data_IF_264429189011
#
_entry.id   IF_264429189011
#
_cell.length_a   1.000
_cell.length_b   1.000
_cell.length_c   1.000
_cell.angle_alpha   90.00
_cell.angle_beta   90.00
_cell.angle_gamma   90.00
#
_symmetry.space_group_name_H-M   'P 1'
#
loop_
_entity.id
_entity.type
_entity.pdbx_description
1 polymer ?
#
# COMPACT_ATOMS: atom_id res chain seq x y z
N UNK A 1 -2.21 19.53 21.01
CA UNK A 1 -2.23 17.66 20.51
C UNK A 1 -2.49 17.61 19.52
N UNK A 2 -3.19 18.09 18.75
CA UNK A 2 -3.37 18.49 17.30
C UNK A 2 -1.86 18.65 16.36
N UNK A 3 -1.43 19.66 16.77
CA UNK A 3 -0.09 20.03 16.40
C UNK A 3 1.33 18.85 16.45
N UNK A 4 0.96 18.40 17.68
CA UNK A 4 1.85 17.52 18.00
C UNK A 4 1.79 16.01 17.26
N UNK A 5 0.55 15.41 17.14
CA UNK A 5 0.25 14.66 16.70
C UNK A 5 -0.09 14.11 15.38
N UNK A 6 -0.09 15.53 14.76
CA UNK A 6 0.27 15.44 13.38
C UNK A 6 1.58 15.24 12.88
N UNK A 7 2.12 16.63 13.54
CA UNK A 7 4.01 16.14 13.37
C UNK A 7 4.56 15.12 13.46
N UNK A 8 4.29 14.05 14.37
CA UNK A 8 4.45 12.87 14.41
C UNK A 8 3.98 11.87 13.53
N UNK A 9 2.89 12.07 12.76
CA UNK A 9 2.45 11.39 11.60
C UNK A 9 2.84 11.55 10.70
N UNK A 10 3.87 12.73 10.69
CA UNK A 10 4.01 13.35 9.26
C UNK A 10 5.76 12.22 9.09
N UNK A 11 6.30 12.29 10.34
CA UNK A 11 7.36 11.90 10.62
C UNK A 11 7.43 10.57 9.51
N UNK A 12 6.28 9.57 9.38
CA UNK A 12 6.56 8.47 9.18
C UNK A 12 5.57 8.46 8.05
N UNK A 13 4.68 9.17 7.65
CA UNK A 13 3.90 9.32 6.18
C UNK A 13 3.60 10.97 6.02
N UNK A 14 4.42 11.76 5.10
CA UNK A 14 4.07 12.70 5.45
C UNK A 14 3.51 13.01 3.93
N UNK A 15 3.29 12.61 3.71
CA UNK A 15 2.11 13.10 2.03
C UNK A 15 0.52 12.61 2.64
N UNK A 16 0.66 10.90 3.20
CA UNK A 16 -0.26 10.62 3.79
C UNK A 16 -1.02 11.62 4.65
N UNK A 17 -0.09 11.99 5.92
CA UNK A 17 -0.18 12.73 6.81
C UNK A 17 -1.12 14.02 6.59
N UNK A 18 -0.58 14.52 5.54
CA UNK A 18 -0.67 16.21 5.10
C UNK A 18 -2.42 16.23 4.17
N UNK A 19 -2.63 14.69 3.62
CA UNK A 19 -3.50 14.99 2.67
C UNK A 19 -4.97 14.45 3.39
N UNK A 20 -5.13 13.73 4.55
CA UNK A 20 -5.83 12.99 5.33
C UNK A 20 -6.05 14.00 6.65
N UNK A 21 -5.40 15.35 7.06
CA UNK A 21 -5.20 15.94 8.24
C UNK A 21 -5.90 17.06 7.15
N UNK A 22 -5.74 17.69 6.10
CA UNK A 22 -5.96 19.09 5.14
C UNK A 22 -7.27 19.32 5.53
N UNK A 23 -8.35 18.59 5.99
CA UNK A 23 -9.67 18.79 6.28
C UNK A 23 -9.91 19.48 7.51
N UNK A 24 -8.96 18.91 8.50
CA UNK A 24 -8.99 19.35 9.87
C UNK A 24 -8.21 20.50 9.94
N UNK A 25 -7.16 20.91 9.13
CA UNK A 25 -6.37 22.28 9.17
C UNK A 25 -7.26 23.58 8.25
N UNK A 26 -8.02 22.94 7.44
CA UNK A 26 -9.07 24.30 6.52
C UNK A 26 -10.16 24.62 7.55
N UNK A 27 -10.44 22.94 8.66
CA UNK A 27 -11.60 23.42 9.51
C UNK A 27 -10.92 24.44 10.58
N UNK A 28 -9.96 24.12 10.70
CA UNK A 28 -9.43 25.32 12.09
C UNK A 28 -8.93 26.34 11.23
N UNK A 29 -8.41 26.78 10.37
CA UNK A 29 -8.39 28.23 9.70
C UNK A 29 -9.83 29.06 9.65
N UNK A 30 -10.77 28.15 9.09
CA UNK A 30 -11.92 28.77 9.15
C UNK A 30 -12.60 29.32 10.41
N UNK A 31 -12.16 28.40 11.37
CA UNK A 31 -12.75 28.86 12.93
C UNK A 31 -11.93 29.60 13.67
N UNK A 32 -10.76 29.82 12.90
CA UNK A 32 -10.11 30.77 13.11
C UNK A 32 -10.41 32.35 13.05
N UNK A 33 -10.85 32.25 11.47
CA UNK A 33 -10.92 33.30 10.46
C UNK A 33 -12.10 33.95 10.78
N UNK A 34 -13.40 32.82 11.44
CA UNK A 34 -14.85 33.11 12.12
C UNK A 34 -14.59 33.35 13.48
N UNK A 35 -13.49 33.62 13.88
CA UNK A 35 -13.01 34.22 15.49
C UNK A 35 -13.47 33.29 16.26
N UNK A 36 -13.95 31.85 15.89
CA UNK A 36 -14.45 30.47 17.20
C UNK A 36 -13.65 30.07 17.72
N UNK A 37 -12.09 30.51 17.32
CA UNK A 37 -11.28 29.76 18.64
C UNK A 37 -10.10 31.00 18.61
N UNK A 38 -9.22 31.03 19.63
CA UNK A 38 -8.01 31.92 19.86
C UNK A 38 -6.79 31.68 18.69
N UNK A 39 -6.94 32.98 17.68
CA UNK A 39 -5.36 32.61 17.32
C UNK A 39 -4.56 32.13 17.94
N UNK A 40 -3.91 32.95 18.67
CA UNK A 40 -2.54 32.68 19.38
C UNK A 40 -2.13 30.95 19.86
N UNK A 41 -3.04 30.64 20.90
CA UNK A 41 -2.88 29.37 21.06
C UNK A 41 -2.80 28.17 20.04
N UNK A 42 -3.95 28.74 18.77
CA UNK A 42 -3.83 27.58 17.89
C UNK A 42 -2.38 27.86 17.37
N UNK A 43 -2.30 28.52 16.44
CA UNK A 43 -1.28 28.79 16.09
C UNK A 43 0.27 28.52 16.55
N UNK A 44 0.47 28.88 17.91
CA UNK A 44 1.20 28.30 19.13
C UNK A 44 1.40 27.02 19.01
N UNK A 45 0.26 26.34 19.48
CA UNK A 45 -0.14 24.95 19.45
C UNK A 45 -0.22 24.51 18.71
N UNK A 46 -0.01 24.35 16.81
CA UNK A 46 0.52 23.97 15.81
C UNK A 46 1.55 23.96 15.75
N UNK A 47 2.56 25.26 15.78
CA UNK A 47 3.99 25.94 15.77
C UNK A 47 5.13 24.86 16.14
N UNK A 48 4.70 24.67 17.82
CA UNK A 48 5.27 24.12 18.62
C UNK A 48 5.02 22.75 18.67
N UNK A 49 4.12 22.23 18.27
CA UNK A 49 3.62 20.35 17.48
C UNK A 49 4.32 20.13 16.74
N UNK A 50 4.28 20.87 15.50
CA UNK A 50 5.76 20.58 14.56
C UNK A 50 7.17 20.68 14.24
N UNK A 51 7.58 21.72 15.20
CA UNK A 51 8.84 22.30 15.21
C UNK A 51 9.67 20.72 15.67
N UNK A 52 9.87 20.09 16.93
CA UNK A 52 9.78 18.56 16.73
C UNK A 52 10.51 17.51 16.18
N UNK A 53 8.85 17.45 15.51
CA UNK A 53 8.67 16.65 14.24
C UNK A 53 9.59 16.97 13.17
N UNK A 54 9.54 17.85 12.43
CA UNK A 54 9.85 18.29 11.51
C UNK A 54 11.39 18.64 11.38
N UNK A 55 11.91 19.10 12.58
CA UNK A 55 13.33 18.75 12.91
C UNK A 55 14.09 17.25 12.32
N UNK A 56 13.33 16.81 13.32
CA UNK A 56 13.63 15.43 12.81
C UNK A 56 13.60 14.33 12.19
N UNK A 57 12.59 15.07 11.16
CA UNK A 57 12.37 14.75 9.57
C UNK A 57 13.74 14.88 8.71
N UNK A 58 13.64 16.51 8.86
CA UNK A 58 14.67 17.31 8.15
C UNK A 58 16.30 16.57 8.30
N UNK A 59 16.36 16.57 9.94
CA UNK A 59 17.76 16.03 9.73
C UNK A 59 17.98 14.50 9.44
N UNK A 60 16.71 13.58 9.46
CA UNK A 60 16.51 11.95 9.08
C UNK A 60 17.23 11.91 7.73
N UNK A 61 16.23 12.74 6.88
CA UNK A 61 15.98 12.99 5.48
C UNK A 61 17.87 13.31 5.05
N UNK A 62 18.15 14.00 5.68
CA UNK A 62 19.62 14.57 5.16
C UNK A 62 20.85 13.54 5.45
N UNK A 63 20.63 12.76 6.83
CA UNK A 63 21.56 11.76 6.94
C UNK A 63 21.37 10.48 6.21
N UNK A 64 20.11 10.72 5.65
CA UNK A 64 20.51 8.83 4.72
C UNK A 64 20.23 9.57 3.21
N UNK A 65 19.63 11.01 2.87
CA UNK A 65 19.94 11.07 1.38
C UNK A 65 21.16 12.18 0.75
N UNK A 66 21.70 13.31 1.87
CA UNK A 66 22.23 14.39 1.86
C UNK A 66 21.22 15.18 1.42
N UNK A 67 20.34 15.00 1.46
CA UNK A 67 18.95 16.29 1.06
C UNK A 67 18.16 16.32 1.93
N UNK A 68 18.11 17.17 3.22
CA UNK A 68 17.16 17.56 4.04
C UNK A 68 15.77 17.54 3.76
N UNK A 69 15.70 18.06 2.51
CA UNK A 69 14.13 18.54 1.61
C UNK A 69 13.47 16.97 1.29
N UNK A 70 14.66 15.96 0.58
CA UNK A 70 14.05 14.89 0.08
C UNK A 70 13.89 13.67 1.06
N UNK A 71 12.07 13.49 1.06
CA UNK A 71 11.68 12.68 1.88
C UNK A 71 12.71 11.42 1.67
N UNK A 72 13.44 10.27 3.20
CA UNK A 72 14.28 9.23 2.14
C UNK A 72 13.50 8.50 1.71
N UNK A 73 12.03 8.07 1.99
CA UNK A 73 10.87 7.61 1.46
C UNK A 73 10.82 7.88 -0.04
N UNK A 74 11.01 8.73 -0.41
CA UNK A 74 11.20 9.23 -2.16
C UNK A 74 12.35 8.58 -2.61
N UNK A 75 13.37 8.61 -2.18
CA UNK A 75 14.33 8.29 -2.49
C UNK A 75 15.21 6.45 -2.61
N UNK A 76 14.38 5.79 -1.71
CA UNK A 76 14.58 4.57 -1.55
C UNK A 76 13.50 4.06 -2.85
N UNK A 77 11.99 4.36 -2.62
CA UNK A 77 11.88 3.30 -3.59
C UNK A 77 11.91 4.50 -5.25
N UNK A 78 11.57 3.66 -6.26
CA UNK A 78 11.55 4.41 -7.51
C UNK A 78 10.30 5.88 -7.62
N UNK A 79 10.33 6.50 -6.69
CA UNK A 79 9.75 7.66 -6.18
C UNK A 79 9.61 9.03 -7.20
N UNK A 80 10.89 9.43 -7.38
CA UNK A 80 11.37 10.42 -8.22
C UNK A 80 10.97 10.36 -9.74
N UNK A 81 10.93 9.10 -10.27
CA UNK A 81 11.27 9.03 -11.68
C UNK A 81 9.66 8.95 -12.40
N UNK A 82 8.59 9.16 -11.74
CA UNK A 82 7.51 9.46 -12.85
C UNK A 82 6.15 10.31 -12.33
N UNK A 83 7.04 11.12 -12.06
CA UNK A 83 6.32 12.65 -11.86
C UNK A 83 5.88 13.60 -13.40
N UNK A 84 6.43 12.95 -14.14
CA UNK A 84 7.19 14.42 -14.83
C UNK A 84 7.30 13.78 -16.36
N UNK A 85 7.70 12.48 -16.56
CA UNK A 85 7.87 11.77 -18.06
C UNK A 85 6.75 11.06 -18.89
N UNK A 86 6.15 10.32 -18.43
CA UNK A 86 5.38 9.70 -19.18
C UNK A 86 4.33 9.07 -18.56
N UNK A 87 3.45 10.09 -17.98
CA UNK A 87 2.36 9.34 -16.92
C UNK A 87 0.94 9.94 -17.24
N UNK A 88 -0.14 9.27 -17.71
CA UNK A 88 -1.04 8.51 -18.26
C UNK A 88 -2.40 10.06 -18.01
N UNK A 89 -3.46 10.33 -18.65
CA UNK A 89 -4.24 11.15 -18.08
C UNK A 89 -5.05 11.09 -16.65
N UNK A 90 -5.18 12.58 -15.73
CA UNK A 90 -5.70 12.30 -14.37
C UNK A 90 -6.56 11.25 -14.39
N UNK A 91 -7.44 11.00 -15.60
CA UNK A 91 -8.48 10.59 -15.54
C UNK A 91 -7.78 8.90 -15.37
N UNK A 92 -6.60 8.48 -16.49
CA UNK A 92 -6.18 7.43 -16.40
C UNK A 92 -5.42 7.00 -15.26
N UNK A 93 -4.85 8.38 -14.15
CA UNK A 93 -4.60 7.65 -12.80
C UNK A 93 -5.79 7.53 -11.71
N UNK A 94 -6.91 8.43 -12.04
CA UNK A 94 -7.99 7.89 -11.21
C UNK A 94 -8.54 6.58 -11.39
N UNK A 95 -8.57 6.24 -12.52
CA UNK A 95 -8.99 4.81 -12.69
C UNK A 95 -8.11 3.79 -12.36
N UNK A 96 -6.89 3.89 -12.67
CA UNK A 96 -5.98 3.31 -12.02
C UNK A 96 -5.14 3.19 -10.49
N UNK A 97 -5.38 4.14 -9.91
CA UNK A 97 -4.84 4.62 -8.75
C UNK A 97 -6.24 4.09 -7.54
N UNK A 98 -6.83 5.74 -7.63
CA UNK A 98 -8.20 6.41 -6.88
C UNK A 98 -9.27 5.03 -6.78
N UNK A 99 -9.78 4.59 -8.05
CA UNK A 99 -10.68 3.93 -7.73
C UNK A 99 -10.38 2.37 -7.66
N UNK A 100 -9.15 2.23 -7.44
CA UNK A 100 -8.77 0.76 -7.44
C UNK A 100 -8.47 0.96 -5.65
N UNK A 101 -7.75 1.88 -5.02
CA UNK A 101 -7.66 1.77 -4.18
C UNK A 101 -9.21 2.34 -3.19
N UNK A 102 -9.88 2.70 -3.68
CA UNK A 102 -10.94 2.60 -2.96
C UNK A 102 -11.99 1.40 -3.15
N UNK A 103 -12.08 0.63 -4.07
CA UNK A 103 -12.39 -0.74 -4.11
C UNK A 103 -11.93 -1.39 -3.32
N UNK A 104 -10.42 -2.14 -3.02
CA UNK A 104 -9.54 -2.57 -2.01
C UNK A 104 -10.11 -1.87 -0.45
N UNK A 105 -10.07 -0.57 -1.03
CA UNK A 105 -10.12 -0.35 0.43
C UNK A 105 -11.79 -0.40 1.22
N UNK A 106 -12.89 -0.67 0.24
CA UNK A 106 -14.19 -1.02 0.26
C UNK A 106 -14.18 -2.68 0.83
N UNK A 107 -13.10 -3.35 0.08
CA UNK A 107 -12.94 -4.89 0.16
C UNK A 107 -12.15 -5.10 1.67
N UNK A 108 -11.11 -4.47 1.98
CA UNK A 108 -10.52 -4.92 2.96
C UNK A 108 -11.24 -3.98 4.43
N UNK A 109 -11.87 -2.93 4.75
CA UNK A 109 -12.35 -2.34 5.56
C UNK A 109 -14.14 -2.66 5.49
N UNK A 110 -14.41 -4.07 6.13
CA UNK A 110 -15.52 -4.88 6.56
C UNK A 110 -16.83 -5.32 5.60
N UNK A 111 -15.90 -4.96 4.37
CA UNK A 111 -16.66 -5.51 3.15
C UNK A 111 -17.88 -4.26 2.94
N UNK A 112 -18.75 -4.68 2.11
CA UNK A 112 -19.97 -3.97 1.95
C UNK A 112 -20.66 -3.25 2.98
N UNK A 113 -20.84 -4.20 4.22
CA UNK A 113 -21.33 -3.97 5.69
C UNK A 113 -20.29 -2.54 6.10
N UNK A 114 -19.16 -2.83 6.17
CA UNK A 114 -18.52 -1.80 5.87
C UNK A 114 -18.95 -0.32 5.20
N UNK A 115 -19.10 -0.64 4.21
CA UNK A 115 -19.40 0.96 3.67
C UNK A 115 -21.34 1.11 3.68
N UNK A 116 -21.78 -0.10 4.05
CA UNK A 116 -23.21 0.80 4.51
C UNK A 116 -23.07 1.21 5.98
N UNK A 117 -22.37 0.35 6.60
CA UNK A 117 -22.24 1.65 7.75
C UNK A 117 -21.81 3.19 8.11
N UNK A 118 -20.52 2.89 7.54
CA UNK A 118 -20.04 4.47 6.93
C UNK A 118 -20.57 5.24 5.93
N UNK A 119 -21.44 4.86 5.35
CA UNK A 119 -22.73 5.78 4.56
C UNK A 119 -23.59 6.41 5.41
N UNK A 120 -23.86 5.69 6.61
CA UNK A 120 -24.84 5.72 7.50
C UNK A 120 -24.32 6.78 8.41
N UNK A 121 -23.12 6.66 8.56
CA UNK A 121 -22.42 7.65 9.89
C UNK A 121 -21.81 8.95 9.27
N UNK A 122 -21.37 8.79 7.57
CA UNK A 122 -21.43 10.12 7.16
C UNK A 122 -22.00 11.10 7.21
N UNK A 123 -21.13 12.23 7.48
CA UNK A 123 -22.28 13.96 8.12
C UNK A 123 -23.50 13.76 8.80
N UNK A 124 -23.01 12.83 9.99
CA UNK A 124 -23.59 12.84 11.07
C UNK A 124 -23.43 14.20 12.12
N UNK A 125 -22.35 14.49 12.39
CA UNK A 125 -21.42 15.20 12.97
C UNK A 125 -20.37 15.94 12.66
N UNK A 126 -19.54 17.14 12.75
CA UNK A 126 -18.67 17.51 12.25
C UNK A 126 -17.42 16.61 12.00
N UNK A 127 -17.06 15.84 13.16
CA UNK A 127 -16.10 14.88 13.21
C UNK A 127 -15.86 13.86 11.84
N UNK A 128 -17.54 13.01 12.33
CA UNK A 128 -17.47 12.20 11.22
C UNK A 128 -17.21 12.95 9.39
N UNK A 129 -17.96 14.17 9.54
CA UNK A 129 -17.91 15.11 8.56
C UNK A 129 -16.37 15.20 7.78
N UNK A 130 -15.36 15.11 8.77
CA UNK A 130 -13.67 15.93 8.42
C UNK A 130 -13.17 14.47 8.70
N UNK A 131 -13.32 13.26 9.00
CA UNK A 131 -13.28 12.14 8.90
C UNK A 131 -13.00 11.69 7.54
N UNK A 132 -14.34 11.44 7.02
CA UNK A 132 -14.81 10.86 5.63
C UNK A 132 -13.70 12.35 4.49
N UNK A 133 -13.78 13.21 4.97
CA UNK A 133 -13.33 13.94 3.73
C UNK A 133 -11.63 13.75 3.97
N UNK A 134 -11.24 13.51 5.05
CA UNK A 134 -9.71 13.18 5.21
C UNK A 134 -9.53 12.00 4.58
N UNK A 135 -10.42 10.80 4.21
CA UNK A 135 -10.33 9.28 3.76
C UNK A 135 -10.27 9.89 2.57
N UNK A 136 -11.60 10.71 1.78
CA UNK A 136 -11.47 11.01 0.48
C UNK A 136 -10.21 12.18 0.03
N UNK A 137 -9.74 12.96 0.54
CA UNK A 137 -8.28 13.48 0.20
C UNK A 137 -7.40 13.00 0.41
N UNK A 138 -7.51 11.89 1.15
CA UNK A 138 -6.24 10.31 1.33
C UNK A 138 -5.93 9.94 -0.45
N UNK A 139 -7.11 9.50 -0.43
CA UNK A 139 -7.58 9.07 -1.92
C UNK A 139 -7.41 9.59 -2.93
N UNK A 140 -7.37 10.46 -2.89
CA UNK A 140 -7.41 11.80 -3.65
C UNK A 140 -6.03 12.03 -3.74
N UNK A 141 -5.02 11.62 -3.24
CA UNK A 141 -3.57 11.73 -3.55
C UNK A 141 -2.84 10.62 -4.30
N UNK A 142 -3.55 9.15 -4.85
CA UNK A 142 -3.61 8.70 -5.65
C UNK A 142 -3.41 9.52 -7.15
N UNK A 143 -3.73 10.42 -7.35
CA UNK A 143 -4.07 11.21 -8.74
C UNK A 143 -2.42 12.25 -8.93
N UNK A 144 -1.64 12.31 -8.28
CA UNK A 144 -0.37 12.94 -7.69
C UNK A 144 0.41 12.11 -7.31
N UNK A 145 0.35 10.48 -7.38
CA UNK A 145 1.84 9.85 -6.81
C UNK A 145 1.54 8.76 -7.92
N UNK A 146 2.68 7.44 -8.09
CA UNK A 146 2.37 6.72 -8.76
C UNK A 146 3.03 5.52 -7.40
N UNK A 147 2.78 5.66 -6.51
CA UNK A 147 2.91 5.00 -5.08
C UNK A 147 1.87 3.72 -5.18
N UNK A 148 2.78 2.83 -5.62
CA UNK A 148 1.96 1.33 -5.54
C UNK A 148 0.87 0.70 -4.57
N UNK A 149 -0.45 1.57 -5.40
CA UNK A 149 -1.52 0.75 -4.38
C UNK A 149 -1.31 -0.06 -3.43
N UNK A 150 -2.66 -0.69 -2.86
CA UNK A 150 -2.76 -1.75 -2.33
C UNK A 150 -2.29 -3.08 -2.83
N UNK A 151 -2.26 -2.96 -4.12
CA UNK A 151 -1.22 -4.16 -5.01
C UNK A 151 -0.28 -4.39 -4.33
N UNK A 152 0.76 -3.55 -3.82
CA UNK A 152 1.88 -4.14 -3.78
C UNK A 152 2.27 -4.65 -2.57
N UNK A 153 1.82 -3.98 -1.63
CA UNK A 153 2.02 -3.71 -0.11
C UNK A 153 0.74 -4.24 0.47
N UNK A 154 -0.09 -4.25 0.41
CA UNK A 154 -1.68 -4.33 0.83
C UNK A 154 -2.41 -3.27 1.46
N UNK A 155 -3.15 -3.59 2.37
CA UNK A 155 -4.16 -2.40 2.80
C UNK A 155 -3.00 -1.53 3.96
N UNK A 156 -1.86 -2.08 4.28
CA UNK A 156 -0.61 -0.92 5.42
C UNK A 156 -0.91 0.36 4.69
N UNK A 157 -1.12 0.28 3.42
CA UNK A 157 -1.11 2.24 2.54
C UNK A 157 -1.93 2.51 2.87
N UNK A 158 -3.32 2.38 3.59
CA UNK A 158 -4.14 3.55 3.77
C UNK A 158 -4.64 3.22 5.46
N UNK A 159 -3.46 2.56 5.87
CA UNK A 159 -3.57 2.15 7.70
C UNK A 159 -4.47 3.42 9.03
N UNK A 160 -4.24 4.49 7.70
CA UNK A 160 -4.62 5.90 8.52
C UNK A 160 -5.85 6.00 8.52
N UNK A 161 -6.72 5.25 7.30
CA UNK A 161 -8.15 5.51 6.97
C UNK A 161 -8.98 4.23 8.10
N UNK A 162 -8.01 3.61 8.61
CA UNK A 162 -8.62 2.14 9.34
C UNK A 162 -9.43 2.90 10.21
N UNK A 163 -8.79 3.32 11.39
CA UNK A 163 -9.32 3.88 12.60
C UNK A 163 -10.52 5.05 12.12
N UNK A 164 -10.21 5.93 11.05
CA UNK A 164 -11.15 6.97 10.29
C UNK A 164 -12.26 6.16 10.20
N UNK A 165 -12.35 5.14 9.04
CA UNK A 165 -13.74 4.85 9.03
C UNK A 165 -14.33 4.00 10.41
N UNK A 166 -13.11 3.42 10.99
CA UNK A 166 -14.33 2.64 12.06
C UNK A 166 -14.61 3.21 13.18
N UNK A 167 -14.61 5.04 13.10
CA UNK A 167 -15.28 5.49 13.99
C UNK A 167 -16.61 6.00 13.38
N UNK A 168 -16.20 6.32 11.33
CA UNK A 168 -17.39 6.69 11.18
C UNK A 168 -18.49 5.33 11.06
N UNK A 169 -18.01 4.28 10.96
CA UNK A 169 -19.10 2.92 10.91
C UNK A 169 -19.65 2.76 12.04
N UNK A 170 -19.16 2.70 13.23
CA UNK A 170 -19.16 2.61 14.71
C UNK A 170 -20.77 3.84 14.72
N UNK A 171 -20.50 5.07 14.39
CA UNK A 171 -21.06 6.48 14.63
C UNK A 171 -22.71 5.75 13.21
N UNK A 172 -22.58 5.12 12.44
CA UNK A 172 -23.13 4.66 11.45
C UNK A 172 -24.04 3.28 11.84
N UNK A 173 -23.63 2.56 12.89
CA UNK A 173 -24.47 1.52 13.46
C UNK A 173 -24.90 1.90 14.60
N UNK A 174 -25.09 2.94 15.70
CA UNK A 174 -25.15 3.67 16.35
C UNK A 174 -26.82 4.49 15.91
N UNK A 175 -26.63 4.89 14.76
CA UNK A 175 -27.77 5.88 13.77
C UNK A 175 -28.84 4.70 13.76
N UNK A 176 -28.50 3.23 13.37
CA UNK A 176 -29.29 2.29 12.35
C UNK A 176 -29.69 1.80 13.79
N UNK A 177 -29.21 1.81 15.12
CA UNK A 177 -30.02 1.51 16.50
C UNK A 177 -31.27 2.25 17.09
N UNK A 178 -30.46 3.79 16.92
CA UNK A 178 -31.27 4.62 17.32
C UNK A 178 -32.59 4.54 16.25
N UNK A 179 -32.44 4.37 15.08
CA UNK A 179 -33.79 4.92 13.97
C UNK A 179 -34.66 3.39 14.74
N UNK A 180 -33.92 2.21 14.76
CA UNK A 180 -34.90 1.25 14.96
C UNK A 180 -35.54 1.37 16.45
N UNK A 181 -34.72 1.35 17.50
CA UNK A 181 -35.52 2.43 18.67
C UNK A 181 -36.96 2.97 18.18
N UNK A 182 -36.63 4.46 17.78
CA UNK A 182 -37.94 5.35 17.53
C UNK A 182 -38.73 4.04 16.49
N UNK A 183 -38.67 3.69 16.00
CA UNK A 183 -39.85 2.97 15.16
C UNK A 183 -39.90 1.21 15.70
N UNK A 184 -39.66 1.59 17.29
CA UNK A 184 -40.66 0.72 18.28
C UNK A 184 -39.81 -0.90 17.73
N UNK A 185 -38.80 -0.82 16.92
CA UNK A 185 -38.53 -2.22 16.78
C UNK A 185 -37.29 -2.47 17.26
N UNK A 186 -37.29 -3.86 17.61
CA UNK A 186 -35.98 -3.84 18.45
C UNK A 186 -34.72 -4.46 17.95
N UNK A 187 -33.62 -3.68 18.29
CA UNK A 187 -32.63 -3.49 17.59
C UNK A 187 -31.65 -4.91 18.00
N UNK A 188 -32.13 -5.56 18.56
CA UNK A 188 -31.13 -7.35 18.91
C UNK A 188 -30.89 -7.66 17.34
N UNK A 189 -31.96 -8.49 16.47
CA UNK A 189 -31.29 -8.73 15.30
C UNK A 189 -30.31 -8.17 14.42
N UNK A 190 -30.52 -6.65 14.20
CA UNK A 190 -29.50 -5.80 13.97
C UNK A 190 -27.91 -6.00 14.53
N UNK A 191 -27.98 -5.60 15.47
CA UNK A 191 -26.73 -5.94 16.41
C UNK A 191 -26.01 -7.56 16.25
N UNK A 192 -26.69 -8.36 16.59
CA UNK A 192 -26.06 -9.90 16.15
C UNK A 192 -26.05 -9.96 14.45
N UNK A 193 -26.79 -9.48 14.07
CA UNK A 193 -26.53 -9.68 12.45
C UNK A 193 -24.91 -8.96 12.15
N UNK A 194 -25.27 -7.56 12.79
CA UNK A 194 -23.71 -6.94 12.30
C UNK A 194 -22.32 -7.65 13.10
N UNK A 195 -22.20 -8.18 14.18
CA UNK A 195 -21.60 -9.14 14.81
C UNK A 195 -21.26 -10.54 14.41
N UNK A 196 -22.02 -11.14 14.02
CA UNK A 196 -21.98 -12.43 13.13
C UNK A 196 -21.60 -11.89 12.09
N UNK A 197 -21.72 -11.03 11.23
CA UNK A 197 -21.28 -10.92 9.79
C UNK A 197 -20.12 -10.43 10.18
N UNK A 198 -19.18 -9.66 11.06
CA UNK A 198 -18.25 -9.35 11.66
C UNK A 198 -17.26 -10.74 12.07
N UNK A 199 -17.28 -11.26 12.91
CA UNK A 199 -17.15 -12.99 13.77
C UNK A 199 -16.49 -13.46 12.29
N UNK A 200 -17.72 -13.85 11.39
CA UNK A 200 -17.81 -14.73 10.18
C UNK A 200 -16.80 -14.25 9.11
N UNK A 201 -16.58 -12.99 8.88
CA UNK A 201 -16.01 -12.21 7.58
C UNK A 201 -14.56 -11.92 8.11
N UNK A 202 -14.60 -11.51 9.03
CA UNK A 202 -12.89 -11.42 9.97
C UNK A 202 -12.16 -12.53 10.12
N UNK A 203 -13.28 -13.93 10.76
CA UNK A 203 -12.68 -15.18 10.78
C UNK A 203 -12.11 -15.88 8.99
N UNK A 204 -13.13 -15.31 8.40
CA UNK A 204 -12.76 -16.30 6.54
C UNK A 204 -11.61 -15.19 5.73
N UNK A 205 -11.66 -14.27 6.16
CA UNK A 205 -10.67 -13.44 5.89
C UNK A 205 -9.04 -13.66 6.23
N UNK A 206 -8.80 -13.76 7.39
CA UNK A 206 -7.82 -13.52 8.58
C UNK A 206 -7.39 -15.14 7.99
N UNK A 207 -8.60 -16.56 7.93
CA UNK A 207 -7.83 -17.44 7.43
C UNK A 207 -7.42 -17.69 5.88
N UNK A 208 -7.98 -16.99 5.04
CA UNK A 208 -7.99 -16.51 3.59
C UNK A 208 -6.76 -15.88 3.25
N UNK A 209 -6.43 -14.98 3.97
CA UNK A 209 -4.84 -14.23 3.92
C UNK A 209 -3.34 -15.20 4.59
N UNK A 210 -4.14 -15.89 5.70
CA UNK A 210 -3.24 -17.09 6.18
C UNK A 210 -2.66 -17.68 5.51
N UNK A 211 -3.80 -18.39 4.75
CA UNK A 211 -3.43 -19.35 3.50
C UNK A 211 -2.83 -18.71 2.42
N UNK A 212 -2.60 -17.89 1.77
CA UNK A 212 -2.44 -17.39 0.73
C UNK A 212 -0.93 -16.34 1.14
N UNK A 213 -0.74 -16.26 2.51
CA UNK A 213 1.01 -16.38 3.07
C UNK A 213 1.64 -17.27 2.95
N UNK A 214 0.84 -18.52 3.61
CA UNK A 214 2.20 -19.85 3.77
C UNK A 214 2.04 -20.34 2.27
N UNK A 215 1.19 -20.25 1.15
CA UNK A 215 1.40 -20.95 -0.29
C UNK A 215 2.89 -19.72 -0.67
N UNK A 216 2.48 -18.56 -0.44
CA UNK A 216 3.86 -17.23 -0.70
C UNK A 216 4.92 -17.96 -0.33
N UNK A 217 5.03 -17.81 0.78
CA UNK A 217 5.91 -18.16 1.75
C UNK A 217 7.01 -20.01 1.59
N UNK A 218 5.99 -20.70 0.45
CA UNK A 218 6.47 -22.26 0.11
C UNK A 218 6.97 -21.67 -1.43
N UNK A 219 6.33 -20.47 -1.85
CA UNK A 219 7.04 -20.22 -3.48
C UNK A 219 8.26 -19.54 -3.03
N UNK A 220 8.81 -19.02 -2.25
CA UNK A 220 9.82 -18.49 -1.83
C UNK A 220 10.43 -18.87 -1.44
N UNK A 221 10.49 -20.17 -0.74
CA UNK A 221 11.04 -21.30 -0.34
C UNK A 221 11.66 -22.16 -1.27
N UNK A 222 10.82 -22.41 -2.47
CA UNK A 222 11.47 -22.96 -3.45
C UNK A 222 12.10 -22.38 -4.56
N UNK A 223 12.25 -21.06 -4.80
CA UNK A 223 13.36 -20.31 -5.24
C UNK A 223 14.39 -19.95 -4.58
N UNK A 224 14.42 -20.10 -3.40
CA UNK A 224 15.40 -20.05 -2.52
C UNK A 224 16.18 -21.64 -2.84
N UNK A 225 15.84 -22.26 -2.69
CA UNK A 225 16.35 -23.91 -2.70
C UNK A 225 16.65 -24.12 -4.16
N UNK A 226 16.30 -23.59 -5.21
CA UNK A 226 16.20 -23.72 -6.52
C UNK A 226 18.11 -22.90 -7.01
N UNK A 227 17.99 -21.34 -6.52
CA UNK A 227 19.42 -20.55 -6.75
C UNK A 227 20.02 -21.50 -6.05
N UNK A 228 20.07 -21.81 -4.63
CA UNK A 228 21.14 -22.42 -3.81
C UNK A 228 21.75 -23.39 -4.23
N UNK A 229 20.83 -24.51 -4.96
CA UNK A 229 21.00 -25.71 -5.62
C UNK A 229 22.26 -25.45 -6.71
N UNK A 230 21.80 -24.27 -7.68
CA UNK A 230 22.50 -23.56 -8.93
C UNK A 230 23.93 -23.03 -8.67
N UNK A 231 24.55 -23.33 -7.29
CA UNK A 231 25.76 -23.41 -6.94
C UNK A 231 25.95 -22.15 -8.20
N UNK A 232 25.59 -20.97 -7.78
CA UNK A 232 26.30 -19.75 -8.02
C UNK A 232 26.90 -18.75 -7.27
N UNK A 233 27.23 -19.16 -6.17
CA UNK A 233 28.52 -18.53 -5.09
C UNK A 233 28.32 -17.51 -4.61
N UNK A 234 28.86 -16.61 -4.67
CA UNK A 234 28.87 -14.82 -4.28
C UNK A 234 28.09 -14.09 -5.33
N UNK A 235 27.11 -13.96 -5.71
CA UNK A 235 26.25 -13.58 -6.84
C UNK A 235 25.15 -12.56 -6.77
N UNK A 236 24.67 -11.56 -7.85
CA UNK A 236 23.34 -10.88 -7.87
C UNK A 236 22.50 -11.57 -9.05
N UNK A 237 21.45 -11.82 -8.22
CA UNK A 237 20.53 -12.52 -9.52
C UNK A 237 19.21 -11.72 -9.42
N UNK A 238 19.63 -10.84 -10.66
CA UNK A 238 18.65 -9.79 -11.05
C UNK A 238 17.00 -10.99 -11.98
N UNK A 239 16.22 -10.21 -10.81
CA UNK A 239 14.83 -11.24 -10.94
C UNK A 239 13.62 -10.50 -11.35
N UNK A 240 12.75 -10.90 -12.21
CA UNK A 240 11.73 -9.93 -13.16
C UNK A 240 10.86 -9.62 -12.04
N UNK A 241 10.06 -8.94 -12.22
CA UNK A 241 9.07 -8.51 -11.31
C UNK A 241 8.30 -9.84 -11.29
N UNK A 242 8.06 -10.15 -9.68
CA UNK A 242 7.07 -10.89 -9.50
C UNK A 242 5.72 -11.01 -10.02
N UNK A 243 5.16 -10.33 -10.41
CA UNK A 243 4.12 -9.94 -11.14
C UNK A 243 3.92 -10.89 -12.31
N UNK A 244 5.38 -10.81 -13.45
CA UNK A 244 5.39 -11.28 -14.41
C UNK A 244 5.67 -13.07 -14.38
N UNK A 245 6.90 -13.42 -12.90
CA UNK A 245 6.68 -14.27 -12.78
C UNK A 245 5.73 -15.37 -12.48
N UNK A 246 4.75 -14.97 -11.68
CA UNK A 246 3.65 -15.21 -11.38
C UNK A 246 2.59 -15.78 -12.62
N UNK A 247 2.45 -15.04 -13.23
CA UNK A 247 1.87 -14.93 -15.05
C UNK A 247 2.51 -16.02 -15.45
N UNK A 248 3.55 -16.28 -15.81
CA UNK A 248 4.19 -17.42 -16.53
C UNK A 248 4.16 -18.61 -16.10
N UNK A 249 4.99 -18.83 -14.89
CA UNK A 249 5.21 -19.99 -14.37
C UNK A 249 3.86 -20.45 -13.35
N UNK A 250 3.51 -21.78 -13.88
CA UNK A 250 1.79 -22.37 -14.05
C UNK A 250 1.71 -22.64 -12.00
N UNK A 251 3.02 -23.09 -11.61
CA UNK A 251 3.08 -23.51 -10.24
C UNK A 251 2.51 -22.46 -9.42
N UNK A 252 3.06 -21.49 -9.50
CA UNK A 252 2.75 -20.19 -8.86
C UNK A 252 1.31 -19.26 -9.09
N UNK A 253 0.83 -19.89 -10.07
CA UNK A 253 -0.89 -19.54 -10.54
C UNK A 253 -1.83 -20.08 -9.49
N UNK A 254 -1.44 -21.85 -9.24
CA UNK A 254 -1.67 -22.57 -8.86
C UNK A 254 -1.92 -22.01 -6.99
N UNK A 255 -1.12 -21.77 -6.77
CA UNK A 255 -0.54 -20.47 -5.40
C UNK A 255 -1.49 -19.33 -5.49
N UNK A 256 -1.73 -19.03 -4.46
CA UNK A 256 -3.18 -17.52 -4.32
C UNK A 256 -1.83 -16.73 -3.59
N UNK A 257 -1.40 -15.83 -4.20
CA UNK A 257 -0.75 -14.97 -4.10
C UNK A 257 -1.01 -13.49 -3.57
N UNK A 258 -1.33 -12.22 -2.35
CA UNK A 258 -1.47 -11.13 -2.68
C UNK A 258 -0.82 -10.59 -2.63
N UNK A 259 1.16 -11.11 -2.41
CA UNK A 259 2.26 -10.38 -2.09
C UNK A 259 2.89 -10.48 -3.36
N UNK A 260 3.44 -9.37 -4.34
CA UNK A 260 3.77 -9.93 -5.22
C UNK A 260 5.49 -9.53 -5.28
N UNK A 261 6.20 -9.33 -3.84
CA UNK A 261 7.58 -9.14 -3.91
C UNK A 261 8.43 -10.11 -3.63
N UNK A 262 9.72 -10.03 -4.44
CA UNK A 262 10.49 -10.85 -3.99
C UNK A 262 10.74 -10.80 -2.71
N UNK A 263 11.64 -12.00 -1.53
CA UNK A 263 12.52 -11.68 -0.51
C UNK A 263 13.54 -10.52 -0.69
N UNK A 264 13.19 -9.66 0.25
CA UNK A 264 14.12 -8.54 0.43
C UNK A 264 15.39 -9.44 0.80
N UNK A 265 16.97 -8.80 0.70
CA UNK A 265 17.84 -8.55 0.98
C UNK A 265 18.31 -8.39 2.44
N UNK A 266 19.05 -8.95 2.88
CA UNK A 266 19.18 -8.27 4.54
C UNK A 266 20.11 -7.04 4.31
N UNK A 267 19.84 -6.44 5.04
CA UNK A 267 20.55 -4.68 5.38
C UNK A 267 21.66 -4.40 4.98
N UNK A 268 22.57 -5.42 5.76
CA UNK A 268 23.99 -5.94 5.50
C UNK A 268 24.59 -6.31 3.94
N UNK A 269 23.29 -6.80 3.37
CA UNK A 269 23.97 -7.14 1.90
C UNK A 269 24.94 -8.41 1.93
N UNK A 270 25.00 -9.20 3.20
CA UNK A 270 26.05 -10.09 3.49
C UNK A 270 24.73 -11.72 2.67
N UNK A 271 24.06 -11.92 2.09
CA UNK A 271 23.37 -13.07 1.88
C UNK A 271 24.60 -13.30 0.37
N UNK A 272 24.72 -14.85 0.35
CA UNK A 272 25.61 -15.12 -0.76
C UNK A 272 24.78 -14.76 -2.33
N UNK A 273 23.82 -15.03 -2.27
CA UNK A 273 23.22 -14.29 -3.48
C UNK A 273 22.05 -14.06 -3.41
N UNK A 274 22.58 -12.47 -4.15
CA UNK A 274 21.43 -11.30 -4.01
C UNK A 274 20.62 -11.21 -4.79
N UNK A 275 18.99 -11.89 -4.33
CA UNK A 275 17.90 -11.36 -5.53
C UNK A 275 17.89 -10.22 -5.47
N UNK A 276 17.46 -9.57 -6.66
CA UNK A 276 17.35 -7.88 -7.16
C UNK A 276 16.32 -7.78 -8.18
N UNK A 277 15.93 -6.38 -8.13
CA UNK A 277 15.02 -6.31 -9.27
C UNK A 277 15.78 -6.07 -10.74
N UNK A 278 15.46 -6.69 -11.80
CA UNK A 278 15.80 -6.27 -13.15
C UNK A 278 14.81 -5.45 -13.91
N UNK A 279 15.72 -4.95 -14.32
CA UNK A 279 15.16 -3.36 -15.21
C UNK A 279 16.04 -2.80 -15.99
N UNK A 280 15.63 -2.38 -16.84
CA UNK A 280 16.50 -0.95 -18.33
C UNK A 280 17.60 -0.75 -16.96
N UNK A 281 19.22 -0.80 -17.24
CA UNK A 281 20.32 -0.07 -16.81
C UNK A 281 20.21 -0.27 -15.41
N UNK A 282 19.40 -1.29 -14.65
CA UNK A 282 19.83 -1.84 -13.56
C UNK A 282 21.19 -3.09 -13.30
N UNK A 283 21.38 -3.67 -14.09
CA UNK A 283 22.67 -3.81 -14.25
C UNK A 283 23.71 -3.15 -14.03
N UNK A 284 24.06 -2.71 -15.16
CA UNK A 284 25.44 -1.66 -15.10
C UNK A 284 25.32 -0.94 -13.76
N UNK A 285 24.63 -0.37 -13.16
CA UNK A 285 23.85 0.91 -11.92
C UNK A 285 24.65 -0.06 -10.66
N UNK A 286 24.15 -1.41 -10.98
CA UNK A 286 24.67 -2.53 -9.37
C UNK A 286 25.82 -3.34 -9.97
N UNK A 287 26.47 -3.07 -11.12
CA UNK A 287 27.85 -3.70 -11.63
C UNK A 287 28.57 -2.89 -10.90
N UNK A 288 28.57 -1.76 -10.94
CA UNK A 288 29.14 -0.68 -9.68
C UNK A 288 29.35 -0.22 -8.29
N UNK A 289 27.84 -1.04 -8.02
CA UNK A 289 28.12 -0.89 -6.79
C UNK A 289 28.27 -2.63 -5.86
N UNK A 290 28.75 -3.41 -6.38
CA UNK A 290 28.99 -4.95 -6.11
C UNK A 290 30.09 -5.11 -7.37
N UNK A 291 31.59 -4.74 -6.91
CA UNK A 291 32.13 -4.84 -8.26
C UNK A 291 32.57 -6.60 -8.18
N UNK A 292 32.67 -7.17 -7.09
CA UNK A 292 33.19 -8.50 -6.44
C UNK A 292 32.13 -9.49 -6.97
N UNK A 293 30.90 -9.52 -7.31
CA UNK A 293 29.79 -10.32 -7.22
C UNK A 293 29.33 -10.93 -8.83
N UNK A 294 29.04 -12.26 -9.26
CA UNK A 294 28.89 -12.82 -10.14
C UNK A 294 27.40 -12.44 -10.34
N UNK A 295 27.02 -11.75 -11.98
CA UNK A 295 25.57 -11.37 -12.30
C UNK A 295 24.97 -12.74 -12.95
N UNK A 296 23.69 -12.79 -12.87
CA UNK A 296 22.93 -13.76 -13.36
C UNK A 296 21.45 -13.27 -13.50
N UNK A 297 21.37 -13.31 -14.57
CA UNK A 297 19.19 -13.00 -14.75
C UNK A 297 18.24 -14.46 -14.45
N UNK A 298 17.50 -13.92 -13.48
CA UNK A 298 16.12 -15.20 -13.50
C UNK A 298 15.08 -15.08 -14.80
N UNK A 299 14.98 -15.91 -14.97
CA UNK A 299 14.03 -16.20 -16.17
C UNK A 299 12.75 -17.24 -16.20
N UNK A 300 11.72 -16.45 -16.29
CA UNK A 300 10.54 -17.73 -16.29
C UNK A 300 10.73 -18.13 -16.88
N UNK A 301 10.36 -19.69 -16.49
CA UNK A 301 10.80 -21.05 -17.72
C UNK A 301 9.21 -21.39 -18.14
N UNK A 302 9.28 -22.85 -18.62
CA UNK A 302 7.90 -23.36 -19.05
C UNK A 302 8.14 -24.96 -18.42
N UNK A 303 7.31 -25.66 -18.05
CA UNK A 303 7.46 -26.99 -17.14
C UNK A 303 8.23 -27.97 -18.10
N UNK A 304 8.95 -28.63 -18.06
CA UNK A 304 9.41 -29.03 -16.39
C UNK A 304 10.24 -28.24 -15.61
N UNK A 305 10.84 -26.86 -16.44
CA UNK A 305 11.76 -26.53 -15.70
C UNK A 305 11.30 -25.27 -15.57
N UNK A 306 10.66 -24.49 -14.45
CA UNK A 306 9.93 -23.33 -14.05
C UNK A 306 11.16 -22.32 -14.25
N UNK A 307 12.04 -21.99 -13.74
CA UNK A 307 13.04 -21.10 -14.06
C UNK A 307 14.34 -21.75 -14.89
N UNK A 308 14.76 -20.29 -15.13
CA UNK A 308 16.18 -20.89 -16.11
C UNK A 308 17.11 -19.49 -15.44
N UNK A 309 18.91 -19.58 -15.08
CA UNK A 309 19.90 -19.15 -14.59
C UNK A 309 20.80 -18.45 -15.92
N UNK A 310 20.60 -17.12 -16.39
CA UNK A 310 20.99 -17.01 -17.30
C UNK A 310 22.16 -16.06 -17.01
N UNK A 311 23.59 -15.81 -17.94
CA UNK A 311 24.69 -14.80 -17.50
C UNK A 311 23.97 -13.26 -17.63
N UNK A 312 23.74 -12.48 -17.34
CA UNK A 312 23.89 -11.26 -17.39
C UNK A 312 23.81 -10.40 -18.24
N UNK A 313 25.56 -10.71 -18.73
CA UNK A 313 26.05 -9.60 -19.45
C UNK A 313 25.29 -10.30 -21.13
N UNK A 314 24.84 -11.26 -21.70
CA UNK A 314 24.32 -12.20 -21.99
C UNK A 314 23.31 -12.04 -22.97
N UNK A 315 22.45 -11.55 -21.31
CA UNK A 315 20.92 -11.65 -22.09
C UNK A 315 20.28 -10.21 -22.21
N UNK A 316 19.12 -9.92 -22.45
CA UNK A 316 18.54 -8.60 -22.44
C UNK A 316 17.68 -8.73 -20.75
N UNK A 317 17.99 -7.72 -20.28
CA UNK A 317 15.90 -7.71 -19.47
C UNK A 317 15.08 -7.49 -19.80
N UNK A 318 14.45 -8.34 -19.45
CA UNK A 318 12.92 -8.47 -19.73
C UNK A 318 11.95 -7.74 -20.42
N UNK A 319 11.62 -7.34 -21.59
CA UNK A 319 10.54 -5.84 -21.52
C UNK A 319 9.04 -5.82 -20.44
N UNK A 320 9.04 -5.09 -20.46
CA UNK A 320 8.43 -4.52 -19.08
C UNK A 320 6.96 -4.46 -19.67
N UNK A 321 6.19 -6.17 -19.46
CA UNK A 321 4.83 -6.71 -20.30
C UNK A 321 3.72 -5.55 -20.02
N UNK A 322 3.34 -4.54 -20.68
CA UNK A 322 2.30 -3.35 -20.28
C UNK A 322 0.79 -4.31 -20.08
N UNK A 323 0.44 -3.79 -18.91
CA UNK A 323 -0.66 -4.37 -18.32
C UNK A 323 -1.72 -5.17 -19.21
N UNK A 324 -1.43 -6.32 -19.43
CA UNK A 324 -2.89 -6.60 -20.36
C UNK A 324 -4.00 -7.15 -19.97
N UNK A 325 -5.51 -7.03 -20.32
CA UNK A 325 -6.11 -6.52 -19.82
C UNK A 325 -6.52 -8.22 -18.86
N UNK A 326 -7.38 -7.97 -17.69
CA UNK A 326 -7.63 -8.95 -17.40
C UNK A 326 -8.00 -10.51 -18.10
N UNK A 327 -7.35 -11.60 -17.64
CA UNK A 327 -7.56 -13.05 -18.27
C UNK A 327 -9.01 -12.85 -18.27
N UNK A 328 -10.44 -13.45 -19.20
CA UNK A 328 -11.57 -13.55 -18.58
C UNK A 328 -11.22 -14.95 -17.49
N UNK A 329 -12.13 -14.65 -16.44
CA UNK A 329 -12.50 -16.06 -15.53
C UNK A 329 -12.84 -16.99 -16.11
N UNK A 330 -11.91 -17.93 -16.25
CA UNK A 330 -12.48 -19.15 -16.74
C UNK A 330 -13.99 -19.72 -16.12
N UNK A 331 -15.02 -19.24 -16.37
CA UNK A 331 -16.46 -19.82 -16.12
C UNK A 331 -17.11 -19.62 -17.29
N UNK A 332 -16.78 -20.83 -18.31
CA UNK A 332 -17.54 -21.05 -19.16
C UNK A 332 -17.43 -22.45 -20.24
N UNK A 333 -17.74 -23.34 -19.44
CA UNK A 333 -17.78 -24.60 -19.89
C UNK A 333 -18.08 -25.70 -19.45
N UNK A 334 -19.42 -25.23 -18.79
CA UNK A 334 -20.14 -26.70 -18.33
C UNK A 334 -21.65 -26.74 -19.32
N UNK A 335 -21.96 -28.16 -19.72
CA UNK A 335 -23.18 -27.85 -21.37
C UNK A 335 -24.03 -27.10 -21.15
#
# INVERSE_FOLDING_TARGET
MLGLVSGVSFLCRPFETVFFLAPFYLDLVWRVARRRLPVGPCLGGLALGWLLPLGAFLAFNHAVTGDALLPARVSMYTFPAQLTAHDGTLLERFGANTSYNTLMLAVWFLGPLGVALVALGASWDRLTVLLSLGVLSLLGLGLFHDNHGIHAVGPIHYSECAPALALVAVQGLKRAVDFARRASVSPRPLLLGTGGALVVGLGIFDVHHALALREQSAIHAAVEAYVRDAGLGRAVLLAPRYVAAWRRVPEFRRGGSWVFEWAPPRPDFSDEVLILHDGPGHFERLRTQFPERRFFRLKPGRAPEPWRIVPAETSSAEPVVAPQPPVPSAVESAP
#
